data_IF_361060954915
#
_entry.id   IF_361060954915
#
_cell.length_a   1.000
_cell.length_b   1.000
_cell.length_c   1.000
_cell.angle_alpha   90.00
_cell.angle_beta   90.00
_cell.angle_gamma   90.00
#
_symmetry.space_group_name_H-M   'P 1'
#
loop_
_entity.id
_entity.type
_entity.pdbx_description
1 polymer ?
#
# COMPACT_ATOMS: atom_id res chain seq x y z
N UNK A 1 -3.21 20.46 -32.85
CA UNK A 1 -3.22 19.49 -31.95
C UNK A 1 -2.42 19.45 -31.01
N UNK A 2 -2.83 19.57 -29.91
CA UNK A 2 -1.97 19.96 -28.59
C UNK A 2 -1.59 18.59 -28.19
N UNK A 3 -0.72 18.00 -27.95
CA UNK A 3 0.01 17.27 -27.54
C UNK A 3 0.37 17.42 -25.88
N UNK A 4 -0.96 17.73 -25.29
CA UNK A 4 -0.66 17.61 -23.83
C UNK A 4 -0.52 16.39 -23.03
N UNK A 5 0.36 16.19 -22.58
CA UNK A 5 1.04 15.33 -21.50
C UNK A 5 0.11 14.26 -21.28
N UNK A 6 -0.26 13.13 -22.04
CA UNK A 6 0.12 11.67 -21.51
C UNK A 6 1.19 11.03 -20.46
N UNK A 7 1.69 12.11 -19.74
CA UNK A 7 2.40 11.63 -18.48
C UNK A 7 1.70 10.34 -18.17
N UNK A 8 1.96 8.85 -18.55
CA UNK A 8 1.90 7.71 -17.75
C UNK A 8 1.45 7.90 -15.76
N UNK A 9 0.14 8.18 -15.83
CA UNK A 9 0.05 8.34 -14.30
C UNK A 9 -0.07 7.11 -13.76
N UNK A 10 -0.34 6.58 -14.71
CA UNK A 10 0.42 4.89 -13.71
C UNK A 10 1.37 4.46 -13.55
N UNK A 11 2.37 4.77 -14.12
CA UNK A 11 3.69 4.59 -13.39
C UNK A 11 4.30 5.45 -12.66
N UNK A 12 3.60 6.85 -12.68
CA UNK A 12 4.19 7.47 -11.42
C UNK A 12 3.26 7.26 -10.11
N UNK A 13 2.56 6.84 -10.65
CA UNK A 13 1.84 6.14 -9.34
C UNK A 13 2.02 4.83 -8.48
N UNK A 14 2.06 3.80 -9.36
CA UNK A 14 2.92 2.74 -8.55
C UNK A 14 4.34 2.77 -8.37
N UNK A 15 5.30 3.72 -9.10
CA UNK A 15 6.53 4.16 -8.26
C UNK A 15 6.33 4.67 -6.90
N UNK A 16 5.28 5.62 -6.73
CA UNK A 16 5.00 5.64 -5.37
C UNK A 16 4.55 5.02 -4.39
N UNK A 17 3.80 4.05 -4.92
CA UNK A 17 3.60 2.78 -3.67
C UNK A 17 4.43 2.09 -3.46
N UNK A 18 5.25 1.89 -4.80
CA UNK A 18 6.59 1.25 -4.07
C UNK A 18 7.64 1.61 -3.17
N UNK A 19 7.67 3.20 -3.57
CA UNK A 19 8.34 3.75 -2.45
C UNK A 19 7.63 3.72 -0.67
N UNK A 20 6.62 4.14 -0.93
CA UNK A 20 5.58 3.67 0.38
C UNK A 20 5.80 2.39 0.94
N UNK A 21 5.63 1.20 0.19
CA UNK A 21 6.08 -0.13 0.88
C UNK A 21 7.34 -0.07 0.87
N UNK A 22 8.66 0.23 0.60
CA UNK A 22 9.38 0.36 1.13
C UNK A 22 9.80 1.41 2.37
N UNK A 23 8.98 2.37 2.31
CA UNK A 23 8.72 2.78 3.89
C UNK A 23 8.29 2.30 4.88
N UNK A 24 7.00 1.86 4.40
CA UNK A 24 6.57 0.75 5.35
C UNK A 24 7.05 -0.51 5.77
N UNK A 25 7.79 -1.28 4.71
CA UNK A 25 8.80 -2.46 5.71
C UNK A 25 10.06 -1.70 6.11
N UNK A 26 10.50 -0.62 6.17
CA UNK A 26 11.65 -0.40 6.86
C UNK A 26 11.32 0.30 8.68
N UNK A 27 9.71 0.71 8.37
CA UNK A 27 9.53 0.94 9.57
C UNK A 27 8.75 -0.10 10.43
N UNK A 28 7.78 -0.97 10.16
CA UNK A 28 7.10 -1.91 11.00
C UNK A 28 7.69 -3.17 10.27
N UNK A 29 8.26 -3.53 9.51
CA UNK A 29 8.82 -4.85 9.17
C UNK A 29 7.88 -5.53 8.08
N UNK A 30 8.17 -6.49 7.57
CA UNK A 30 7.62 -6.97 6.41
C UNK A 30 6.24 -7.96 7.22
N UNK A 31 5.05 -7.24 7.17
CA UNK A 31 4.04 -8.14 8.51
C UNK A 31 2.65 -8.49 7.17
N UNK A 32 1.85 -9.13 8.00
CA UNK A 32 0.77 -9.90 7.31
C UNK A 32 -0.13 -8.40 6.19
N UNK A 33 -0.11 -7.38 6.74
CA UNK A 33 -0.93 -6.55 6.05
C UNK A 33 -0.07 -5.90 4.57
N UNK A 34 1.06 -6.02 4.62
CA UNK A 34 2.09 -5.30 3.75
C UNK A 34 2.06 -7.40 2.69
N UNK A 35 2.04 -8.13 3.46
CA UNK A 35 1.53 -9.68 2.41
C UNK A 35 0.24 -9.51 2.07
N UNK A 36 -0.69 -8.88 2.61
CA UNK A 36 -2.00 -8.95 1.80
C UNK A 36 -2.02 -7.63 0.81
N UNK A 37 -1.67 -6.90 1.38
CA UNK A 37 -1.71 -5.50 0.02
C UNK A 37 -0.92 -6.29 -0.94
N UNK A 38 -0.12 -6.73 -1.03
CA UNK A 38 1.21 -7.20 -2.03
C UNK A 38 0.44 -8.25 -3.19
N UNK A 39 -0.26 -9.07 -2.25
CA UNK A 39 -0.77 -10.19 -2.96
C UNK A 39 -2.63 -9.71 -3.14
N UNK A 40 -3.10 -8.73 -3.23
CA UNK A 40 -4.09 -8.08 -3.86
C UNK A 40 -3.87 -7.27 -5.00
N UNK A 41 -3.10 -6.15 -4.97
CA UNK A 41 -2.63 -5.58 -5.50
C UNK A 41 -2.34 -6.00 -7.21
N UNK A 42 -2.66 -5.21 -8.09
CA UNK A 42 -3.55 -5.41 -9.78
C UNK A 42 -4.61 -6.75 -9.65
N UNK A 43 -4.56 -7.17 -8.67
CA UNK A 43 -6.26 -8.37 -8.46
C UNK A 43 -7.23 -7.63 -7.83
N UNK A 44 -7.03 -7.39 -6.80
CA UNK A 44 -8.46 -6.73 -6.32
C UNK A 44 -8.33 -5.85 -5.50
N UNK A 45 -7.23 -5.07 -5.50
CA UNK A 45 -7.87 -3.81 -4.77
C UNK A 45 -6.72 -2.79 -5.99
N UNK A 46 -7.33 -1.56 -6.41
CA UNK A 46 -6.31 -0.70 -7.24
C UNK A 46 -5.10 0.26 -6.44
N UNK A 47 -4.84 1.30 -7.28
CA UNK A 47 -3.93 2.39 -7.32
C UNK A 47 -3.99 2.75 -6.17
N UNK A 48 -5.46 3.38 -5.55
CA UNK A 48 -6.06 4.41 -4.51
C UNK A 48 -6.09 3.69 -3.49
N UNK A 49 -6.52 2.34 -3.64
CA UNK A 49 -6.94 1.60 -2.40
C UNK A 49 -5.39 1.31 -1.76
N UNK A 50 -4.48 0.95 -2.36
CA UNK A 50 -3.23 0.80 -2.34
C UNK A 50 -2.50 2.03 -1.81
N UNK A 51 -2.81 3.21 -2.04
CA UNK A 51 -1.66 3.96 -1.18
C UNK A 51 -2.64 4.80 0.02
N UNK A 52 -3.61 4.36 0.25
CA UNK A 52 -4.70 4.67 1.26
C UNK A 52 -4.55 3.55 2.06
N UNK A 53 -4.16 2.47 2.22
CA UNK A 53 -3.71 1.35 3.11
C UNK A 53 -2.23 1.76 3.47
N UNK A 54 -1.06 2.11 2.35
CA UNK A 54 -0.42 2.21 2.97
C UNK A 54 0.46 3.37 3.77
N UNK A 55 -0.84 4.57 3.81
CA UNK A 55 -0.65 5.60 4.27
C UNK A 55 -1.40 5.29 5.97
N UNK A 56 -2.50 4.28 6.11
CA UNK A 56 -2.79 3.96 7.07
C UNK A 56 -1.43 3.26 7.97
N UNK A 57 -1.28 1.92 7.72
CA UNK A 57 -0.40 1.08 7.94
C UNK A 57 1.28 2.04 8.36
N UNK A 58 1.66 3.31 7.76
CA UNK A 58 2.61 4.25 7.87
C UNK A 58 2.35 4.89 9.27
N UNK A 59 1.09 5.45 9.17
CA UNK A 59 0.86 6.71 10.42
C UNK A 59 0.35 5.48 11.76
N UNK A 60 -0.11 4.47 11.54
CA UNK A 60 -0.54 3.77 12.92
C UNK A 60 0.52 2.23 13.30
N UNK A 61 1.06 1.82 12.62
CA UNK A 61 1.78 0.67 12.33
C UNK A 61 1.03 -0.83 12.14
N UNK A 62 -0.19 -0.66 12.06
CA UNK A 62 -1.29 -1.65 11.48
C UNK A 62 -2.46 -0.76 10.52
N UNK A 63 -3.18 -1.60 9.45
CA UNK A 63 -4.39 -1.84 9.53
C UNK A 63 -5.38 -2.14 9.70
N UNK A 64 -5.56 -3.74 10.83
CA UNK A 64 -6.32 -4.40 11.11
C UNK A 64 -6.01 -4.10 12.24
N UNK A 65 -7.25 -3.78 13.28
CA UNK A 65 -6.89 -4.31 15.13
C UNK A 65 -6.28 -5.03 15.06
N UNK A 66 -5.04 -5.53 15.74
CA UNK A 66 -4.76 -6.44 16.59
C UNK A 66 -5.94 -7.54 17.09
N UNK A 67 -6.45 -8.54 16.54
CA UNK A 67 -7.37 -9.31 16.77
C UNK A 67 -7.28 -9.63 18.51
N UNK A 68 -7.19 -9.77 19.66
CA UNK A 68 -6.68 -10.00 20.65
C UNK A 68 -6.80 -11.61 20.86
N UNK A 69 -5.43 -11.94 20.67
CA UNK A 69 -5.48 -13.56 20.81
C UNK A 69 -5.69 -14.29 22.12
N UNK A 70 -7.25 -14.32 22.59
CA UNK A 70 -7.48 -14.81 23.51
C UNK A 70 -7.26 -16.04 23.63
N UNK A 71 -6.46 -16.73 23.99
CA UNK A 71 -6.18 -17.90 24.16
C UNK A 71 -7.18 -18.31 25.70
N UNK A 72 -8.76 -18.44 25.40
CA UNK A 72 -9.51 -19.37 26.31
C UNK A 72 -9.54 -21.19 26.18
#
# INVERSE_FOLDING_TARGET
>A
MSKDNIISLDGAIRAEIRRNLADVMGLHGFDFEVDTILSSWEGTIDDRQVMEALRIIKLAGFMFDEVPYRAD
#
